data_IF_198474702901
#
_entry.id   IF_198474702901
#
_cell.length_a   1.000
_cell.length_b   1.000
_cell.length_c   1.000
_cell.angle_alpha   90.00
_cell.angle_beta   90.00
_cell.angle_gamma   90.00
#
_symmetry.space_group_name_H-M   'P 1'
#
loop_
_entity.id
_entity.type
_entity.pdbx_description
1 polymer ?
#
# COMPACT_ATOMS: atom_id res chain seq x y z
N UNK A 1 -29.36 -29.67 0.42
CA UNK A 1 -29.35 -28.29 0.68
C UNK A 1 -27.84 -28.36 1.42
N UNK A 2 -27.03 -27.04 1.24
CA UNK A 2 -26.46 -27.01 1.74
C UNK A 2 -26.13 -25.52 2.92
N UNK A 3 -25.42 -26.10 3.94
CA UNK A 3 -25.03 -25.12 5.07
C UNK A 3 -23.60 -24.43 4.64
N UNK A 4 -23.84 -22.86 5.13
CA UNK A 4 -23.14 -22.45 4.53
C UNK A 4 -22.46 -21.25 5.23
N UNK A 5 -21.46 -20.94 5.68
CA UNK A 5 -20.46 -20.09 6.48
C UNK A 5 -19.44 -18.94 5.84
N UNK A 6 -20.03 -17.81 6.53
CA UNK A 6 -19.51 -16.65 5.60
C UNK A 6 -18.37 -15.85 6.77
N UNK A 7 -17.26 -15.39 6.30
CA UNK A 7 -16.81 -14.06 6.94
C UNK A 7 -17.24 -12.91 5.95
N UNK A 8 -17.98 -11.66 6.77
CA UNK A 8 -18.06 -10.61 6.14
C UNK A 8 -16.97 -9.96 6.21
N UNK A 9 -15.67 -9.92 5.50
CA UNK A 9 -14.41 -9.41 5.58
C UNK A 9 -14.25 -8.32 5.59
N UNK A 10 -13.52 -7.27 5.94
CA UNK A 10 -13.38 -5.73 5.36
C UNK A 10 -12.83 -5.88 3.46
N UNK A 11 -11.79 -6.29 3.90
CA UNK A 11 -10.96 -6.62 2.59
C UNK A 11 -10.82 -8.00 1.87
N UNK A 12 -12.28 -8.46 1.82
CA UNK A 12 -12.31 -9.74 1.32
C UNK A 12 -13.36 -10.77 1.90
N UNK A 13 -14.15 -11.47 0.86
CA UNK A 13 -15.22 -12.46 2.09
C UNK A 13 -14.27 -13.53 1.93
N UNK A 14 -14.53 -14.79 3.01
CA UNK A 14 -14.14 -16.31 3.18
C UNK A 14 -15.46 -16.36 2.83
N UNK A 15 -15.71 -17.79 2.73
CA UNK A 15 -16.93 -18.66 2.70
C UNK A 15 -16.16 -20.06 2.82
N UNK A 16 -17.07 -20.64 3.98
CA UNK A 16 -16.72 -22.47 4.03
C UNK A 16 -18.45 -23.10 3.54
N UNK A 17 -18.70 -24.36 3.81
CA UNK A 17 -19.66 -24.86 3.24
C UNK A 17 -19.26 -26.98 3.24
N UNK A 18 -20.49 -27.28 3.44
CA UNK A 18 -20.28 -28.50 3.94
C UNK A 18 -20.72 -29.66 2.13
N UNK A 19 -19.69 -29.67 1.43
CA UNK A 19 -19.35 -30.64 0.41
C UNK A 19 -20.77 -32.30 0.10
N UNK A 20 -20.71 -32.60 -0.89
CA UNK A 20 -21.99 -33.99 -0.61
C UNK A 20 -21.39 -34.83 -0.07
N UNK A 21 -19.34 -35.07 -0.10
CA UNK A 21 -19.09 -36.24 0.58
C UNK A 21 -18.74 -35.60 2.35
N UNK A 22 -19.66 -34.87 2.75
CA UNK A 22 -19.74 -34.42 3.85
C UNK A 22 -17.98 -33.91 4.57
N UNK A 23 -16.91 -33.45 3.52
CA UNK A 23 -16.09 -32.09 3.47
C UNK A 23 -16.71 -31.32 3.71
N UNK A 24 -15.40 -30.65 4.72
CA UNK A 24 -15.75 -28.50 4.55
C UNK A 24 -14.54 -28.76 3.37
N UNK A 25 -15.26 -27.31 2.56
CA UNK A 25 -14.44 -26.65 1.53
C UNK A 25 -14.57 -25.23 2.41
N UNK A 26 -13.25 -24.79 1.33
CA UNK A 26 -13.17 -23.33 1.78
C UNK A 26 -12.95 -22.21 0.35
N UNK A 27 -13.70 -21.49 0.55
CA UNK A 27 -13.58 -20.10 -0.88
C UNK A 27 -13.18 -19.06 -0.35
N UNK A 28 -12.90 -18.15 -1.41
CA UNK A 28 -12.43 -16.66 -0.87
C UNK A 28 -12.84 -15.76 -2.26
N UNK A 29 -13.41 -14.82 -2.12
CA UNK A 29 -13.70 -13.73 -2.95
C UNK A 29 -12.57 -12.74 -3.15
N UNK A 30 -11.56 -12.44 -3.38
CA UNK A 30 -10.48 -11.79 -3.62
C UNK A 30 -10.89 -10.60 -4.44
N UNK A 31 -9.30 -9.64 -4.08
CA UNK A 31 -9.74 -8.07 -4.72
C UNK A 31 -10.46 -7.91 -6.45
N UNK A 32 -10.09 -8.90 -7.44
CA UNK A 32 -10.49 -8.28 -8.55
C UNK A 32 -12.29 -9.23 -8.44
N UNK A 33 -12.79 -9.18 -7.52
CA UNK A 33 -14.43 -9.86 -6.88
C UNK A 33 -15.00 -9.16 -5.99
N UNK A 34 -14.33 -8.78 -5.14
CA UNK A 34 -14.75 -8.20 -3.83
C UNK A 34 -14.40 -6.75 -3.93
N UNK A 35 -14.36 -5.85 -3.67
CA UNK A 35 -14.77 -4.27 -3.64
C UNK A 35 -13.52 -3.65 -3.02
N UNK A 36 -12.50 -3.80 -3.23
CA UNK A 36 -11.11 -3.11 -2.51
C UNK A 36 -11.97 -1.89 -2.20
N UNK A 37 -11.19 -1.58 -0.79
CA UNK A 37 -12.11 -0.11 0.14
C UNK A 37 -12.08 0.92 -0.93
N UNK A 38 -12.77 1.77 -1.22
CA UNK A 38 -13.08 3.33 -2.12
C UNK A 38 -12.37 4.09 -1.60
N UNK A 39 -12.13 4.97 -2.50
CA UNK A 39 -11.44 6.11 -1.77
C UNK A 39 -12.23 7.62 -2.23
N UNK A 40 -13.01 8.01 -0.97
CA UNK A 40 -13.81 9.11 -1.04
C UNK A 40 -13.24 10.24 -0.66
N UNK A 41 -13.49 11.50 -0.90
CA UNK A 41 -13.26 12.57 -0.52
C UNK A 41 -14.07 13.32 0.71
N UNK A 42 -13.02 13.44 1.71
CA UNK A 42 -13.96 14.10 2.77
C UNK A 42 -13.40 15.46 3.26
N UNK A 43 -14.86 16.22 3.84
CA UNK A 43 -14.15 17.56 4.20
C UNK A 43 -13.46 17.71 5.84
N UNK A 44 -12.36 18.35 6.31
CA UNK A 44 -12.66 18.86 7.66
C UNK A 44 -11.47 17.75 8.69
N UNK A 45 -10.78 16.66 7.73
CA UNK A 45 -10.11 15.14 8.01
C UNK A 45 -8.35 16.09 7.81
N UNK A 46 -7.83 15.02 8.45
CA UNK A 46 -6.10 15.41 8.58
C UNK A 46 -5.72 15.01 6.93
N UNK A 47 -6.37 14.21 6.52
CA UNK A 47 -6.36 14.00 4.58
C UNK A 47 -7.85 14.42 4.52
N UNK A 48 -7.72 15.04 2.64
CA UNK A 48 -9.10 15.07 2.03
C UNK A 48 -9.48 13.70 1.75
N UNK A 49 -9.15 12.84 1.83
CA UNK A 49 -9.66 11.32 1.25
C UNK A 49 -9.99 10.65 2.86
N UNK A 50 -10.63 9.43 2.72
CA UNK A 50 -11.15 8.07 3.74
C UNK A 50 -11.56 7.32 2.23
N UNK A 51 -11.09 5.98 3.05
CA UNK A 51 -10.86 4.67 2.65
C UNK A 51 -11.88 4.04 3.30
N UNK A 52 -13.16 3.69 2.41
CA UNK A 52 -14.29 3.01 3.36
C UNK A 52 -14.75 1.61 2.67
N UNK A 53 -14.84 0.17 3.05
CA UNK A 53 -14.99 -0.70 2.75
C UNK A 53 -16.46 -0.86 2.48
N UNK A 54 -16.72 -2.49 1.29
CA UNK A 54 -18.56 -2.11 1.33
C UNK A 54 -18.95 -2.52 2.64
N UNK A 55 -18.20 -3.43 3.19
CA UNK A 55 -18.68 -3.96 5.09
C UNK A 55 -19.26 -2.16 5.95
N UNK A 56 -18.13 -1.72 6.07
CA UNK A 56 -18.26 -0.17 6.39
C UNK A 56 -19.32 0.49 6.02
N UNK A 57 -19.51 0.25 4.69
CA UNK A 57 -20.36 1.37 3.97
C UNK A 57 -21.99 0.78 3.89
N UNK A 58 -22.44 -0.48 4.67
CA UNK A 58 -23.65 -1.30 4.46
C UNK A 58 -24.75 -0.42 5.64
N UNK A 59 -25.62 -0.20 5.24
CA UNK A 59 -26.42 0.58 6.09
C UNK A 59 -26.45 2.14 6.08
N UNK A 60 -25.37 2.60 5.09
CA UNK A 60 -25.26 3.98 4.85
C UNK A 60 -25.15 4.39 3.43
N UNK A 61 -25.04 3.41 2.72
CA UNK A 61 -25.16 3.79 1.34
C UNK A 61 -25.93 2.33 0.63
N UNK A 62 -27.19 3.21 -0.49
CA UNK A 62 -27.67 1.56 -1.46
C UNK A 62 -26.61 1.12 -2.27
N UNK A 63 -25.50 1.82 -2.91
CA UNK A 63 -24.62 1.41 -3.41
C UNK A 63 -23.82 -0.07 -3.24
N UNK A 64 -23.68 0.14 -1.60
CA UNK A 64 -22.96 -1.18 -0.65
C UNK A 64 -24.17 -1.67 -0.72
N UNK A 65 -25.31 -2.09 -0.52
CA UNK A 65 -26.09 -3.36 -0.70
C UNK A 65 -25.89 -4.33 -2.00
N UNK A 66 -26.22 -3.16 -3.41
CA UNK A 66 -25.96 -4.13 -4.55
C UNK A 66 -24.65 -4.69 -4.76
N UNK A 67 -23.68 -4.21 -4.13
CA UNK A 67 -22.04 -4.32 -4.38
C UNK A 67 -21.90 -5.66 -3.28
N UNK A 68 -22.77 -5.82 -2.30
CA UNK A 68 -22.46 -6.57 -1.57
C UNK A 68 -23.53 -7.76 -1.86
N UNK A 69 -24.62 -7.89 -2.84
CA UNK A 69 -25.46 -8.35 -3.21
C UNK A 69 -25.01 -8.99 -4.32
N UNK A 70 -24.20 -8.41 -5.26
CA UNK A 70 -23.24 -9.09 -6.46
C UNK A 70 -22.62 -9.95 -5.79
N UNK A 71 -21.41 -9.78 -4.81
CA UNK A 71 -20.90 -10.50 -3.75
C UNK A 71 -21.04 -12.22 -3.63
N UNK A 72 -22.19 -11.86 -2.97
CA UNK A 72 -23.38 -12.67 -2.31
C UNK A 72 -23.78 -14.03 -3.28
N UNK A 73 -24.03 -13.56 -4.61
CA UNK A 73 -24.62 -14.15 -5.79
C UNK A 73 -23.74 -14.63 -6.30
N UNK A 74 -22.03 -14.51 -5.90
CA UNK A 74 -20.77 -15.10 -6.81
C UNK A 74 -20.83 -16.12 -5.36
N UNK A 75 -20.53 -15.88 -4.75
CA UNK A 75 -20.70 -16.84 -3.46
C UNK A 75 -22.47 -18.07 -3.48
N UNK A 76 -22.84 -17.40 -3.44
CA UNK A 76 -24.02 -18.74 -3.80
C UNK A 76 -23.54 -19.85 -5.18
N UNK A 77 -23.05 -18.80 -6.44
CA UNK A 77 -23.13 -20.05 -7.45
C UNK A 77 -21.63 -20.50 -7.10
N UNK A 78 -21.28 -20.31 -6.64
CA UNK A 78 -19.37 -21.08 -6.27
C UNK A 78 -20.05 -22.56 -5.22
N UNK A 79 -21.06 -22.27 -4.39
CA UNK A 79 -21.46 -23.37 -3.62
C UNK A 79 -22.21 -24.03 -4.47
N UNK A 80 -23.41 -23.55 -4.88
CA UNK A 80 -24.68 -24.18 -6.01
C UNK A 80 -23.68 -25.69 -7.24
N UNK A 81 -22.72 -24.55 -7.61
CA UNK A 81 -21.82 -25.49 -8.62
C UNK A 81 -21.19 -26.60 -7.80
N UNK A 82 -20.39 -26.49 -6.81
CA UNK A 82 -19.86 -27.76 -5.92
C UNK A 82 -20.44 -28.74 -5.33
N UNK A 83 -21.93 -28.19 -5.19
CA UNK A 83 -22.90 -29.43 -4.09
C UNK A 83 -24.09 -29.58 -4.85
N UNK A 84 -24.22 -28.93 -6.32
CA UNK A 84 -24.87 -29.53 -6.97
C UNK A 84 -26.65 -29.14 -6.75
N UNK A 85 -26.67 -28.79 -5.34
CA UNK A 85 -27.67 -28.08 -4.49
C UNK A 85 -27.84 -27.09 -4.00
N UNK A 86 -29.23 -26.06 -3.60
CA UNK A 86 -29.54 -24.82 -2.90
C UNK A 86 -28.99 -25.04 -1.63
N UNK A 87 -28.58 -23.35 -1.30
CA UNK A 87 -28.24 -22.98 -0.45
C UNK A 87 -29.25 -23.53 0.95
N UNK A 88 -29.24 -24.18 1.61
CA UNK A 88 -30.31 -23.92 2.74
C UNK A 88 -30.13 -23.45 3.91
N UNK A 89 -29.15 -22.87 4.48
CA UNK A 89 -28.78 -22.08 5.65
C UNK A 89 -27.42 -21.44 5.28
N UNK A 90 -27.73 -20.15 5.98
CA UNK A 90 -26.61 -19.05 5.73
C UNK A 90 -26.51 -18.01 7.37
N UNK A 91 -25.18 -18.56 7.67
CA UNK A 91 -24.68 -18.06 8.37
C UNK A 91 -23.60 -16.93 8.22
N UNK A 92 -23.56 -15.51 8.77
CA UNK A 92 -22.43 -14.44 8.42
C UNK A 92 -21.94 -14.24 10.05
N UNK A 93 -20.61 -14.25 9.97
CA UNK A 93 -19.78 -13.48 10.61
C UNK A 93 -19.31 -11.95 10.59
N UNK A 94 -19.60 -11.31 11.66
CA UNK A 94 -20.31 -10.13 11.77
C UNK A 94 -19.33 -9.02 12.86
N UNK A 95 -19.11 -7.96 13.08
CA UNK A 95 -18.04 -7.40 14.37
C UNK A 95 -19.42 -7.63 15.37
N UNK A 96 -19.14 -7.04 16.81
CA UNK A 96 -20.21 -7.05 17.58
C UNK A 96 -20.44 -5.62 17.45
N UNK A 97 -20.03 -4.48 16.79
CA UNK A 97 -20.52 -3.60 16.47
C UNK A 97 -21.21 -3.28 15.08
N UNK A 98 -21.40 -4.49 14.35
CA UNK A 98 -22.56 -4.26 13.29
C UNK A 98 -23.76 -4.69 13.49
N UNK A 99 -24.31 -3.12 13.49
CA UNK A 99 -25.31 -2.23 14.10
C UNK A 99 -26.53 -2.42 13.66
N UNK A 100 -27.80 -2.12 13.41
CA UNK A 100 -29.20 -2.56 13.22
C UNK A 100 -29.58 -2.35 11.70
N UNK A 101 -28.94 -1.04 11.15
CA UNK A 101 -29.21 -0.40 9.71
C UNK A 101 -28.19 -1.53 8.78
N UNK A 102 -26.97 -1.77 9.39
CA UNK A 102 -25.78 -2.52 8.67
C UNK A 102 -26.50 -4.09 8.56
N UNK A 103 -27.11 -4.72 9.33
CA UNK A 103 -27.85 -5.85 9.56
C UNK A 103 -28.86 -5.74 8.51
N UNK A 104 -29.84 -4.89 9.10
CA UNK A 104 -31.26 -4.94 7.53
C UNK A 104 -30.58 -4.89 6.37
N UNK A 105 -29.77 -3.83 5.96
CA UNK A 105 -28.83 -3.69 4.69
C UNK A 105 -28.37 -5.35 4.28
N UNK A 106 -27.55 -5.97 4.59
CA UNK A 106 -26.38 -7.54 4.66
C UNK A 106 -28.28 -8.14 4.17
N UNK A 107 -29.61 -8.29 5.09
CA UNK A 107 -30.56 -8.77 5.09
C UNK A 107 -30.98 -8.74 3.67
N UNK A 108 -31.09 -7.33 3.05
CA UNK A 108 -31.61 -7.49 1.92
C UNK A 108 -30.38 -7.52 0.53
N UNK A 109 -29.35 -7.25 0.85
CA UNK A 109 -28.06 -8.06 0.12
C UNK A 109 -28.17 -9.06 -0.17
N UNK A 110 -28.36 -9.89 1.08
CA UNK A 110 -28.65 -11.62 0.84
C UNK A 110 -29.70 -11.89 -0.10
N UNK A 111 -31.38 -11.43 0.37
CA UNK A 111 -32.12 -11.25 -0.43
C UNK A 111 -32.37 -11.06 -1.99
N UNK A 112 -31.33 -10.31 -2.28
CA UNK A 112 -31.03 -10.05 -3.89
C UNK A 112 -29.89 -11.12 -4.38
N UNK A 113 -29.46 -11.16 -3.70
CA UNK A 113 -28.53 -12.47 -4.14
C UNK A 113 -29.13 -14.07 -4.08
N UNK A 114 -30.54 -13.96 -3.59
CA UNK A 114 -31.25 -15.07 -3.68
C UNK A 114 -30.61 -16.19 -2.52
N UNK A 115 -30.18 -15.95 -1.86
CA UNK A 115 -29.57 -16.36 -0.14
C UNK A 115 -30.79 -16.65 0.61
N UNK A 116 -30.88 -17.27 1.82
CA UNK A 116 -31.75 -17.42 2.90
C UNK A 116 -31.16 -16.51 3.62
N UNK A 117 -32.04 -15.50 4.79
CA UNK A 117 -31.97 -14.87 5.65
C UNK A 117 -31.10 -15.05 6.35
N UNK A 118 -30.10 -14.68 6.61
CA UNK A 118 -28.55 -14.89 7.00
C UNK A 118 -28.87 -15.11 8.96
N UNK A 119 -28.59 -15.71 9.53
CA UNK A 119 -28.25 -15.55 11.01
C UNK A 119 -27.10 -15.07 11.10
N UNK A 120 -26.89 -14.27 12.10
CA UNK A 120 -25.52 -13.32 12.34
C UNK A 120 -25.16 -13.76 13.27
N UNK A 121 -23.87 -14.80 13.69
CA UNK A 121 -22.88 -14.53 14.70
C UNK A 121 -21.50 -13.67 14.62
N UNK A 122 -20.95 -13.57 15.90
CA UNK A 122 -20.17 -12.65 16.09
C UNK A 122 -18.62 -13.27 15.48
N UNK A 123 -17.78 -12.36 15.09
CA UNK A 123 -16.56 -12.36 14.47
C UNK A 123 -15.23 -12.97 15.94
N UNK A 124 -15.57 -13.00 17.24
CA UNK A 124 -14.87 -13.25 17.90
C UNK A 124 -15.57 -14.69 18.20
N UNK A 125 -16.92 -15.34 18.41
CA UNK A 125 -17.50 -16.76 18.46
C UNK A 125 -17.15 -17.74 17.37
N UNK A 126 -17.46 -17.08 15.85
CA UNK A 126 -16.61 -17.51 15.01
C UNK A 126 -15.63 -18.00 14.57
N UNK A 127 -14.46 -17.52 15.38
CA UNK A 127 -13.04 -17.38 15.38
C UNK A 127 -13.26 -18.80 16.21
N UNK A 128 -13.88 -18.87 17.51
CA UNK A 128 -13.55 -19.72 18.67
C UNK A 128 -14.29 -21.11 17.92
N UNK A 129 -15.52 -21.03 17.58
CA UNK A 129 -16.31 -22.34 16.67
C UNK A 129 -15.56 -22.76 15.86
N UNK A 130 -14.90 -22.15 15.07
CA UNK A 130 -14.03 -22.83 13.88
C UNK A 130 -12.65 -23.28 14.27
N UNK A 131 -12.26 -23.42 15.48
CA UNK A 131 -10.81 -24.18 16.22
C UNK A 131 -11.61 -25.74 16.33
N UNK A 132 -10.66 -26.54 16.01
CA UNK A 132 -10.78 -28.26 16.59
C UNK A 132 -10.87 -28.05 17.91
N UNK A 133 -11.42 -28.92 18.36
CA UNK A 133 -11.22 -29.06 20.09
C UNK A 133 -12.74 -28.90 20.79
N UNK A 134 -13.57 -30.03 21.26
CA UNK A 134 -15.01 -30.09 21.78
C UNK A 134 -14.84 -30.95 22.90
N UNK A 135 -13.68 -31.17 23.12
CA UNK A 135 -13.72 -32.04 24.70
C UNK A 135 -13.26 -31.83 25.63
N UNK A 136 -12.74 -29.97 26.52
CA UNK A 136 -13.08 -29.58 27.69
C UNK A 136 -13.07 -28.05 27.67
N UNK A 137 -13.75 -27.77 28.48
CA UNK A 137 -14.15 -26.51 28.80
C UNK A 137 -12.73 -25.25 28.53
N UNK A 138 -13.13 -25.01 27.98
CA UNK A 138 -12.03 -23.73 27.80
C UNK A 138 -12.80 -22.21 27.51
N UNK A 139 -11.67 -21.11 28.04
CA UNK A 139 -11.91 -19.92 28.22
C UNK A 139 -10.61 -19.23 27.18
N UNK A 140 -11.37 -18.44 26.33
CA UNK A 140 -10.67 -17.87 25.19
C UNK A 140 -10.94 -16.20 25.40
N UNK A 141 -9.39 -15.51 25.39
CA UNK A 141 -9.20 -14.11 24.92
C UNK A 141 -9.42 -14.20 24.00
N UNK A 142 -10.47 -13.30 23.07
CA UNK A 142 -10.00 -13.16 21.03
C UNK A 142 -10.00 -11.64 20.87
N UNK A 143 -9.02 -11.66 20.21
CA UNK A 143 -8.60 -9.99 19.70
C UNK A 143 -8.89 -9.93 18.66
N UNK A 144 -9.92 -9.41 18.07
CA UNK A 144 -10.02 -8.99 16.55
C UNK A 144 -9.12 -7.46 16.02
N UNK A 145 -8.59 -7.73 15.35
CA UNK A 145 -8.03 -5.86 14.70
C UNK A 145 -8.09 -6.20 13.39
N UNK A 146 -9.18 -5.70 12.67
CA UNK A 146 -9.04 -5.74 10.78
C UNK A 146 -8.84 -4.28 10.63
N UNK A 147 -9.53 -3.99 9.36
CA UNK A 147 -9.24 -2.83 8.87
C UNK A 147 -9.80 -1.82 9.22
N UNK A 148 -11.45 -2.21 9.68
CA UNK A 148 -12.30 -1.23 10.23
C UNK A 148 -12.54 -1.13 11.62
N UNK A 149 -11.69 -1.79 12.43
CA UNK A 149 -11.36 -1.70 14.03
C UNK A 149 -11.08 -2.64 14.63
N UNK A 150 -11.10 -2.54 16.11
CA UNK A 150 -10.56 -3.68 17.06
C UNK A 150 -11.64 -3.91 18.14
N UNK A 151 -11.94 -5.70 18.18
CA UNK A 151 -12.54 -5.84 19.03
C UNK A 151 -11.87 -7.11 19.89
N UNK A 152 -12.33 -7.04 21.08
CA UNK A 152 -11.72 -8.39 22.15
C UNK A 152 -13.07 -9.15 22.70
N UNK A 153 -13.02 -10.29 22.89
CA UNK A 153 -14.34 -10.84 23.83
C UNK A 153 -13.58 -11.60 24.60
N UNK A 154 -13.92 -12.14 25.74
CA UNK A 154 -14.18 -13.33 26.78
C UNK A 154 -14.89 -14.14 25.99
N UNK A 155 -15.31 -15.37 25.60
CA UNK A 155 -15.50 -16.33 25.67
C UNK A 155 -14.94 -17.70 25.79
N UNK A 156 -16.04 -18.26 26.46
CA UNK A 156 -16.33 -19.78 26.93
C UNK A 156 -16.97 -21.21 25.68
N UNK A 157 -16.25 -22.02 25.58
CA UNK A 157 -16.24 -23.25 24.73
C UNK A 157 -16.61 -24.29 25.83
N UNK A 158 -17.68 -24.89 25.93
CA UNK A 158 -18.20 -25.94 26.45
C UNK A 158 -18.57 -27.18 25.48
N UNK A 159 -17.83 -28.23 25.10
CA UNK A 159 -18.50 -29.22 24.00
C UNK A 159 -18.75 -28.50 22.83
N UNK A 160 -19.76 -28.84 22.56
CA UNK A 160 -20.64 -27.98 21.08
C UNK A 160 -21.49 -26.47 21.70
N UNK A 161 -21.03 -25.78 22.80
CA UNK A 161 -21.25 -24.96 22.65
C UNK A 161 -20.38 -23.76 23.29
N UNK A 162 -20.68 -22.86 22.63
CA UNK A 162 -20.18 -21.32 23.18
C UNK A 162 -20.73 -19.88 23.64
N UNK A 163 -20.13 -19.75 24.56
CA UNK A 163 -20.60 -18.17 25.44
C UNK A 163 -19.86 -16.69 25.41
N UNK A 164 -20.65 -16.21 25.19
CA UNK A 164 -19.94 -14.80 24.97
C UNK A 164 -19.72 -14.81 27.06
N UNK A 165 -19.15 -13.87 27.39
CA UNK A 165 -19.01 -13.69 28.86
C UNK A 165 -18.57 -12.28 28.85
N UNK A 166 -17.92 -11.53 28.01
CA UNK A 166 -18.15 -10.43 27.97
C UNK A 166 -17.54 -9.66 26.47
N UNK A 167 -17.56 -8.74 25.64
CA UNK A 167 -17.25 -7.93 24.72
C UNK A 167 -17.29 -6.65 24.56
N UNK A 168 -15.89 -5.93 24.38
CA UNK A 168 -15.05 -4.39 23.85
C UNK A 168 -15.19 -4.61 22.41
N UNK A 169 -15.42 -3.27 21.83
CA UNK A 169 -14.86 -2.55 20.69
C UNK A 169 -14.98 -1.47 20.37
N UNK A 170 -14.00 -0.96 19.61
CA UNK A 170 -13.61 0.24 18.98
C UNK A 170 -13.52 0.71 17.58
N UNK A 171 -13.74 1.75 16.72
CA UNK A 171 -13.37 1.87 15.54
C UNK A 171 -11.38 2.41 15.19
N UNK A 172 -10.82 2.54 16.58
CA UNK A 172 -9.77 3.41 16.29
C UNK A 172 -8.85 2.69 17.91
N UNK A 173 -8.17 1.33 17.67
CA UNK A 173 -7.13 1.60 16.62
C UNK A 173 -8.09 0.51 15.33
N UNK A 174 -7.84 0.85 14.38
CA UNK A 174 -8.10 -0.02 12.47
C UNK A 174 -6.78 -0.17 11.51
N UNK A 175 -6.59 -1.30 10.77
CA UNK A 175 -5.78 -0.85 9.95
C UNK A 175 -6.28 0.15 8.69
N UNK A 176 -7.71 0.42 8.35
CA UNK A 176 -7.76 1.85 7.85
C UNK A 176 -7.15 3.01 8.51
N UNK A 177 -6.82 3.23 9.68
CA UNK A 177 -6.32 4.11 10.07
C UNK A 177 -5.00 4.37 10.18
N UNK A 178 -4.24 3.12 10.28
CA UNK A 178 -2.97 2.63 10.43
C UNK A 178 -2.12 3.32 8.62
N UNK A 179 -3.40 2.80 7.57
CA UNK A 179 -3.14 3.55 6.67
C UNK A 179 -2.87 4.58 6.12
N UNK A 180 -4.11 5.26 7.03
CA UNK A 180 -4.14 7.27 7.15
C UNK A 180 -3.00 7.60 7.32
N UNK A 181 -2.48 7.15 8.73
CA UNK A 181 -1.32 7.80 9.35
C UNK A 181 -0.10 7.96 8.30
N UNK A 182 -0.10 6.94 7.42
CA UNK A 182 1.24 6.55 6.74
C UNK A 182 1.09 7.45 5.73
N UNK A 183 -0.19 7.72 5.14
CA UNK A 183 -0.52 8.53 4.12
C UNK A 183 -0.20 9.92 4.75
N UNK A 184 -1.05 10.35 6.22
CA UNK A 184 -0.39 11.37 6.12
C UNK A 184 0.94 11.63 6.73
N UNK A 185 1.79 11.30 6.74
CA UNK A 185 2.78 10.98 6.69
C UNK A 185 3.51 11.65 5.49
N UNK A 186 2.98 11.34 4.54
CA UNK A 186 3.87 11.20 3.27
C UNK A 186 2.87 12.64 2.47
N UNK A 187 2.27 13.41 2.94
CA UNK A 187 1.81 14.73 2.55
C UNK A 187 3.01 15.74 2.39
N UNK A 188 3.82 15.68 3.31
CA UNK A 188 5.06 16.60 3.20
C UNK A 188 6.12 16.42 1.78
N UNK A 189 5.80 15.24 0.74
CA UNK A 189 6.62 15.35 0.00
C UNK A 189 5.36 14.86 -1.05
N UNK A 190 4.34 15.25 -1.44
CA UNK A 190 3.34 15.00 -2.04
C UNK A 190 2.11 16.46 -2.17
N UNK A 191 1.68 17.17 -3.32
CA UNK A 191 0.33 18.08 -2.92
C UNK A 191 -0.75 16.85 -2.84
N UNK A 192 -1.31 17.32 -2.04
CA UNK A 192 -2.36 16.17 -1.58
C UNK A 192 -3.65 16.66 -2.89
N UNK A 193 -3.51 18.05 -3.30
CA UNK A 193 -4.68 18.33 -4.04
C UNK A 193 -4.32 17.73 -5.35
N UNK A 194 -3.21 18.06 -5.71
CA UNK A 194 -2.60 17.27 -6.67
C UNK A 194 -2.65 15.35 -7.79
N UNK A 195 -3.27 15.01 -6.37
CA UNK A 195 -3.65 13.10 -6.71
C UNK A 195 -5.39 13.46 -6.78
N UNK A 196 -5.14 12.45 -8.16
CA UNK A 196 -6.26 11.56 -8.14
C UNK A 196 -7.43 10.84 -6.74
N UNK A 197 -8.32 10.09 -7.07
CA UNK A 197 -8.58 9.14 -6.47
C UNK A 197 -7.89 7.96 -6.54
N UNK A 198 -7.85 7.74 -8.17
CA UNK A 198 -6.59 6.45 -8.34
C UNK A 198 -5.28 6.66 -7.55
N UNK A 199 -4.80 7.98 -7.49
CA UNK A 199 -3.54 7.69 -6.77
C UNK A 199 -3.44 7.61 -5.08
N UNK A 200 -4.48 8.22 -4.56
CA UNK A 200 -4.86 7.77 -3.76
C UNK A 200 -4.50 6.53 -3.23
N UNK A 201 -5.29 5.81 -4.08
CA UNK A 201 -5.83 3.90 -3.49
C UNK A 201 -4.75 3.24 -4.08
N UNK A 202 -3.49 3.87 -4.89
CA UNK A 202 -2.46 3.23 -5.14
C UNK A 202 -1.44 3.68 -4.00
N UNK A 203 -1.20 4.85 -3.47
CA UNK A 203 -0.44 5.56 -2.62
C UNK A 203 -0.85 4.16 -1.12
N UNK A 204 -2.18 4.21 -0.91
CA UNK A 204 -3.00 3.34 -0.06
C UNK A 204 -2.75 1.79 0.20
N UNK A 205 -2.47 0.65 -0.93
CA UNK A 205 -1.97 0.02 -1.39
C UNK A 205 -0.50 -0.11 -0.96
N UNK A 206 0.56 0.79 -1.41
CA UNK A 206 1.82 0.64 -1.63
C UNK A 206 2.10 0.64 0.11
N UNK A 207 1.35 1.56 0.96
CA UNK A 207 1.98 1.92 2.49
C UNK A 207 1.39 0.39 3.35
N UNK A 208 0.11 0.31 3.10
CA UNK A 208 -0.27 -0.94 3.44
C UNK A 208 0.60 -2.29 3.32
N UNK A 209 0.92 -2.20 2.03
CA UNK A 209 1.83 -3.60 1.80
C UNK A 209 3.70 -2.96 2.45
N UNK A 210 4.21 -2.44 2.50
CA UNK A 210 4.96 -1.41 3.03
C UNK A 210 4.82 -1.99 4.67
N UNK A 211 3.43 -1.54 5.70
CA UNK A 211 3.64 -1.91 6.64
C UNK A 211 3.22 -3.49 7.14
N UNK A 212 2.69 -3.85 6.43
CA UNK A 212 2.77 -5.72 6.31
C UNK A 212 4.37 -6.15 6.54
N UNK A 213 5.18 -5.69 5.60
CA UNK A 213 6.17 -6.39 5.17
C UNK A 213 7.12 -5.84 6.33
N UNK A 214 6.99 -4.90 6.94
CA UNK A 214 8.28 -3.99 8.01
C UNK A 214 7.95 -5.20 9.27
N UNK A 215 6.80 -5.64 9.39
CA UNK A 215 6.41 -5.95 10.34
C UNK A 215 6.91 -7.76 10.75
N UNK A 216 7.29 -8.25 9.28
CA UNK A 216 8.01 -9.87 9.14
C UNK A 216 9.71 -9.11 9.17
N UNK A 217 10.39 -8.24 8.34
CA UNK A 217 11.49 -7.65 7.45
C UNK A 217 11.65 -6.87 8.10
N UNK A 218 13.37 -6.26 8.63
CA UNK A 218 13.70 -5.11 9.27
C UNK A 218 14.10 -3.83 8.08
N UNK A 219 13.63 -4.86 6.57
CA UNK A 219 14.50 -3.83 5.56
C UNK A 219 13.67 -2.57 5.34
N UNK A 220 13.98 -1.81 4.51
CA UNK A 220 13.30 -0.63 4.68
C UNK A 220 12.47 -0.42 3.12
N UNK A 221 11.29 -0.31 2.84
CA UNK A 221 10.14 0.17 1.99
C UNK A 221 10.15 1.21 1.22
N UNK A 222 10.69 1.15 -0.34
CA UNK A 222 10.05 2.32 -0.63
C UNK A 222 8.55 2.49 -1.01
N UNK A 223 7.99 3.63 -0.98
CA UNK A 223 6.85 4.10 -0.88
C UNK A 223 7.12 4.99 -2.62
N UNK A 224 6.98 4.50 -3.54
CA UNK A 224 6.61 6.05 -4.86
C UNK A 224 5.49 6.53 -4.45
N UNK A 225 5.72 8.03 -4.55
CA UNK A 225 4.91 8.93 -4.30
C UNK A 225 4.60 9.12 -5.83
N UNK A 226 5.35 8.96 -6.90
CA UNK A 226 5.11 9.36 -8.11
C UNK A 226 5.96 8.53 -9.29
N UNK A 227 5.52 7.11 -8.86
CA UNK A 227 5.58 6.05 -9.58
C UNK A 227 6.79 6.56 -11.38
N UNK A 228 5.95 7.48 -12.23
CA UNK A 228 6.62 8.10 -13.59
C UNK A 228 7.62 8.83 -13.40
N UNK A 229 8.11 9.53 -12.48
CA UNK A 229 8.97 10.16 -11.74
C UNK A 229 9.93 9.55 -10.62
N UNK A 230 9.83 8.32 -10.52
CA UNK A 230 10.79 7.36 -9.36
C UNK A 230 10.93 7.97 -8.16
N UNK A 231 9.79 9.22 -7.76
CA UNK A 231 9.94 9.82 -6.68
C UNK A 231 9.44 9.06 -5.45
N UNK A 232 10.24 8.24 -4.36
CA UNK A 232 9.84 8.08 -3.03
C UNK A 232 10.50 7.65 -2.07
N UNK A 233 9.55 7.43 -0.93
CA UNK A 233 10.06 7.63 0.33
C UNK A 233 10.82 6.26 1.33
N UNK A 234 11.48 6.12 1.95
CA UNK A 234 11.65 4.76 2.61
C UNK A 234 10.53 4.52 3.84
N UNK A 235 9.84 3.70 4.18
CA UNK A 235 9.06 3.48 5.22
C UNK A 235 10.03 2.50 5.67
N UNK A 236 10.60 2.49 7.28
CA UNK A 236 11.34 1.87 8.22
C UNK A 236 10.07 0.64 9.17
N UNK A 237 10.93 0.15 9.64
CA UNK A 237 10.08 -0.47 10.80
C UNK A 237 9.61 0.50 12.02
N UNK A 238 10.77 1.36 12.55
CA UNK A 238 10.12 2.62 13.29
C UNK A 238 9.08 3.08 12.87
N UNK A 239 9.03 4.04 12.16
CA UNK A 239 7.69 3.99 11.54
C UNK A 239 6.24 3.55 12.36
N UNK A 240 6.74 2.20 12.05
CA UNK A 240 5.53 1.20 12.16
C UNK A 240 5.22 0.69 13.40
N UNK A 241 6.50 1.06 14.51
CA UNK A 241 6.81 0.63 15.32
C UNK A 241 5.85 1.82 16.51
N UNK A 242 6.38 3.32 15.86
CA UNK A 242 5.98 4.51 16.72
C UNK A 242 4.34 4.71 16.41
N UNK A 243 3.74 3.52 15.54
CA UNK A 243 2.39 4.27 14.96
C UNK A 243 1.98 2.82 15.82
N UNK A 244 2.21 2.02 16.03
CA UNK A 244 1.83 0.74 17.57
C UNK A 244 1.84 1.09 18.36
N UNK A 245 2.99 1.26 18.72
CA UNK A 245 3.08 2.34 20.26
C UNK A 245 2.44 2.96 20.70
N UNK A 246 1.44 4.08 19.56
CA UNK A 246 0.45 5.39 20.29
C UNK A 246 -0.81 4.29 20.45
N UNK A 247 -1.38 3.63 19.53
CA UNK A 247 -2.33 2.74 19.89
C UNK A 247 -2.54 1.73 20.85
N UNK A 248 -1.15 0.68 21.92
CA UNK A 248 -1.24 0.11 22.40
C UNK A 248 -1.94 0.33 23.72
N UNK A 249 -2.05 1.51 24.05
CA UNK A 249 -2.51 1.74 25.47
C UNK A 249 -3.82 2.08 25.40
N UNK A 250 -4.70 2.13 23.84
CA UNK A 250 -6.15 1.57 24.02
C UNK A 250 -6.47 0.13 23.96
N UNK A 251 -5.94 -0.77 23.28
CA UNK A 251 -5.72 -2.10 23.21
C UNK A 251 -5.72 -2.67 24.56
N UNK A 252 -4.75 -2.29 25.45
CA UNK A 252 -4.48 -2.68 27.08
C UNK A 252 -6.04 -1.93 27.34
N UNK A 253 -5.99 -0.65 27.82
CA UNK A 253 -7.47 -0.89 28.49
C UNK A 253 -8.47 -1.77 28.09
N UNK A 254 -8.57 -1.48 26.63
CA UNK A 254 -9.96 -2.38 26.55
C UNK A 254 -9.55 -4.23 26.61
N UNK A 255 -8.47 -4.41 27.31
CA UNK A 255 -8.08 -5.88 27.38
C UNK A 255 -8.48 -5.95 28.58
N UNK A 256 -8.23 -4.92 29.72
CA UNK A 256 -8.70 -4.90 30.99
C UNK A 256 -10.07 -4.84 31.37
N UNK A 257 -10.80 -4.02 30.30
CA UNK A 257 -12.27 -3.99 30.59
C UNK A 257 -13.13 -4.80 30.59
N UNK A 258 -12.20 -5.49 29.50
CA UNK A 258 -13.41 -7.46 28.99
C UNK A 258 -13.05 -8.18 29.85
N UNK A 259 -12.01 -7.94 30.54
CA UNK A 259 -11.59 -9.30 31.95
C UNK A 259 -12.10 -8.83 32.91
N UNK A 260 -12.56 -7.08 33.07
CA UNK A 260 -13.42 -6.71 34.45
C UNK A 260 -14.24 -7.65 34.24
N UNK A 261 -15.58 -6.74 32.84
CA UNK A 261 -16.99 -7.58 32.75
C UNK A 261 -17.15 -8.26 32.19
N UNK A 262 -16.00 -9.69 32.48
CA UNK A 262 -16.19 -11.17 32.30
C UNK A 262 -16.58 -12.03 33.21
N UNK A 263 -15.57 -10.66 34.50
CA UNK A 263 -15.69 -11.71 35.87
C UNK A 263 -14.32 -12.65 35.64
N UNK A 264 -13.25 -12.23 35.16
CA UNK A 264 -12.27 -13.31 35.21
C UNK A 264 -10.89 -12.31 35.02
N UNK A 265 -10.00 -13.35 35.70
CA UNK A 265 -8.52 -12.54 35.62
C UNK A 265 -7.63 -13.04 34.32
N UNK A 266 -6.84 -12.71 34.03
CA UNK A 266 -5.72 -13.17 32.88
C UNK A 266 -5.46 -14.61 33.56
N UNK A 267 -5.10 -14.99 34.68
CA UNK A 267 -4.76 -16.36 35.12
C UNK A 267 -6.18 -17.42 34.50
N UNK A 268 -7.58 -17.04 34.49
CA UNK A 268 -8.97 -17.96 34.17
C UNK A 268 -8.66 -17.80 32.89
N UNK A 269 -7.66 -17.54 31.99
CA UNK A 269 -7.79 -17.84 30.17
C UNK A 269 -7.01 -18.36 29.79
N UNK A 270 -7.51 -19.73 29.68
CA UNK A 270 -6.81 -20.93 28.68
C UNK A 270 -6.30 -20.74 27.17
N UNK A 271 -6.81 -19.88 26.49
CA UNK A 271 -6.18 -19.20 25.11
C UNK A 271 -6.11 -17.90 24.49
N UNK A 272 -6.03 -17.13 24.42
CA UNK A 272 -5.33 -16.02 23.83
C UNK A 272 -5.10 -16.20 22.02
N UNK A 273 -6.92 -15.97 21.47
CA UNK A 273 -6.81 -15.99 20.19
C UNK A 273 -6.77 -14.62 19.48
N UNK A 274 -5.59 -14.90 18.13
CA UNK A 274 -5.70 -13.51 17.36
C UNK A 274 -6.72 -13.84 16.00
N UNK A 275 -7.17 -12.75 15.70
CA UNK A 275 -7.49 -12.75 14.12
C UNK A 275 -8.14 -11.66 13.84
N UNK A 276 -8.06 -11.93 12.30
CA UNK A 276 -7.83 -10.02 11.76
C UNK A 276 -6.36 -10.10 11.11
N UNK A 277 -6.05 -9.38 9.87
CA UNK A 277 -4.79 -9.30 9.43
C UNK A 277 -4.60 -8.41 10.03
N UNK A 278 -4.42 -7.39 10.64
CA UNK A 278 -3.70 -6.66 11.49
C UNK A 278 -3.35 -6.62 12.71
N UNK A 279 -3.74 -8.50 13.45
CA UNK A 279 -2.70 -8.80 14.35
C UNK A 279 -1.88 -9.57 14.31
N UNK A 280 -0.94 -9.63 12.68
CA UNK A 280 0.21 -9.73 12.59
C UNK A 280 1.11 -9.10 12.52
N UNK A 281 0.73 -7.74 13.35
CA UNK A 281 1.55 -6.80 13.67
C UNK A 281 2.41 -6.82 14.89
N UNK A 282 3.74 -6.77 14.27
CA UNK A 282 4.36 -7.46 15.80
C UNK A 282 4.38 -6.23 16.78
N UNK A 283 4.73 -5.04 16.79
CA UNK A 283 4.72 -4.24 17.73
C UNK A 283 3.32 -4.17 18.84
N UNK A 284 2.20 -5.19 18.39
CA UNK A 284 1.01 -5.15 18.92
C UNK A 284 1.33 -6.31 19.62
N UNK A 285 1.59 -7.57 18.98
CA UNK A 285 1.48 -8.78 19.82
C UNK A 285 1.70 -9.09 21.17
N UNK A 286 2.97 -8.03 22.04
CA UNK A 286 3.10 -8.13 23.62
C UNK A 286 2.09 -7.45 24.06
N UNK A 287 1.30 -6.51 23.60
CA UNK A 287 0.13 -6.31 24.03
C UNK A 287 -0.98 -6.93 24.48
N UNK A 288 -1.42 -7.75 22.78
CA UNK A 288 -2.37 -8.62 22.86
C UNK A 288 -1.92 -9.86 23.81
N UNK A 289 -0.57 -10.32 24.07
CA UNK A 289 -0.36 -11.52 25.21
C UNK A 289 -0.79 -11.43 26.55
N UNK A 290 -1.19 -9.83 27.04
CA UNK A 290 -1.77 -9.78 28.20
C UNK A 290 -1.33 -10.45 29.10
N UNK A 291 0.08 -10.97 29.46
CA UNK A 291 0.90 -11.54 30.54
C UNK A 291 0.57 -13.15 29.89
N UNK A 292 0.47 -13.92 28.79
CA UNK A 292 0.16 -14.93 28.05
C UNK A 292 1.22 -15.62 27.78
N UNK A 293 1.87 -16.65 27.72
CA UNK A 293 3.31 -16.76 27.26
C UNK A 293 2.97 -17.40 25.76
N UNK A 294 1.74 -17.96 24.95
CA UNK A 294 1.41 -18.06 24.06
C UNK A 294 0.50 -17.33 23.71
N UNK A 295 0.59 -16.75 22.12
CA UNK A 295 -0.89 -16.34 21.22
C UNK A 295 -0.78 -17.57 20.30
N UNK A 296 -2.40 -17.71 20.41
CA UNK A 296 -2.40 -18.86 18.98
C UNK A 296 -3.29 -17.97 18.07
N UNK A 297 -2.73 -17.89 16.62
CA UNK A 297 -3.24 -17.19 15.56
C UNK A 297 -4.13 -17.95 15.02
N UNK A 298 -5.25 -17.59 14.68
CA UNK A 298 -6.27 -17.62 13.67
C UNK A 298 -5.77 -17.55 12.23
N UNK A 299 -6.12 -18.78 11.17
CA UNK A 299 -6.06 -18.25 10.08
C UNK A 299 -7.62 -17.65 9.12
N UNK A 300 -6.92 -16.75 7.96
CA UNK A 300 -8.03 -15.72 7.60
C UNK A 300 -9.55 -16.46 7.13
N UNK A 301 -9.65 -18.29 7.17
CA UNK A 301 -10.85 -18.78 6.99
C UNK A 301 -11.05 -18.73 8.13
N UNK A 302 -11.12 -19.07 9.57
CA UNK A 302 -11.53 -19.34 10.40
C UNK A 302 -12.57 -19.15 11.32
N UNK A 303 -13.19 -17.64 10.82
CA UNK A 303 -14.45 -17.09 11.60
C UNK A 303 -15.11 -17.82 10.26
N UNK A 304 -15.09 -17.78 8.67
CA UNK A 304 -16.33 -18.87 7.53
C UNK A 304 -15.96 -19.90 8.44
N UNK A 305 -15.60 -20.66 8.48
CA UNK A 305 -15.54 -22.08 8.99
C UNK A 305 -16.52 -22.33 10.63
N UNK A 306 -16.00 -20.90 11.44
CA UNK A 306 -16.92 -20.91 12.68
C UNK A 306 -18.27 -21.08 12.41
N UNK A 307 -18.50 -19.95 11.61
CA UNK A 307 -19.73 -19.73 10.82
C UNK A 307 -20.86 -21.12 10.62
N UNK A 308 -19.72 -21.57 9.73
CA UNK A 308 -20.18 -22.97 8.93
C UNK A 308 -20.72 -24.02 10.39
N UNK A 309 -19.69 -24.39 11.16
CA UNK A 309 -19.70 -24.82 12.43
C UNK A 309 -21.42 -24.47 13.21
N UNK A 310 -21.83 -23.31 13.45
CA UNK A 310 -22.78 -22.73 13.87
C UNK A 310 -23.72 -23.69 12.57
N UNK A 311 -23.74 -22.89 11.60
CA UNK A 311 -24.78 -23.60 10.85
C UNK A 311 -25.01 -25.05 10.88
N UNK A 312 -24.24 -26.45 10.76
CA UNK A 312 -24.73 -27.60 11.12
C UNK A 312 -24.55 -27.93 12.55
N UNK A 313 -25.14 -26.84 13.67
CA UNK A 313 -25.59 -27.66 14.80
C UNK A 313 -25.01 -27.22 15.72
N UNK A 314 -23.85 -26.55 16.06
CA UNK A 314 -23.10 -26.19 17.19
C UNK A 314 -24.11 -24.54 17.67
N UNK A 315 -24.13 -25.22 18.98
CA UNK A 315 -25.24 -24.17 19.77
C UNK A 315 -24.23 -22.64 20.35
N UNK A 316 -24.74 -21.59 20.07
CA UNK A 316 -24.19 -20.81 20.39
C UNK A 316 -24.78 -19.42 20.75
N UNK A 317 -26.14 -19.42 21.83
CA UNK A 317 -26.99 -18.26 21.62
C UNK A 317 -26.74 -16.66 21.35
N UNK A 318 -26.87 -15.79 20.84
CA UNK A 318 -26.82 -15.24 19.97
C UNK A 318 -26.85 -13.96 21.01
N UNK A 319 -25.42 -13.39 21.35
CA UNK A 319 -24.88 -12.65 21.93
C UNK A 319 -25.30 -11.33 21.41
N UNK A 320 -26.12 -10.11 22.39
CA UNK A 320 -26.79 -9.03 21.51
C UNK A 320 -25.27 -8.67 21.20
N UNK A 321 -25.83 -8.29 20.02
CA UNK A 321 -24.83 -6.74 19.31
C UNK A 321 -25.27 -5.54 19.69
N UNK A 322 -24.26 -4.78 19.73
CA UNK A 322 -24.14 -3.36 20.33
C UNK A 322 -24.44 -2.47 19.11
N UNK A 323 -25.33 -1.33 19.33
CA UNK A 323 -25.08 -0.56 18.42
C UNK A 323 -24.04 -0.06 17.86
N UNK A 324 -23.76 0.44 16.88
CA UNK A 324 -22.35 0.83 16.22
C UNK A 324 -22.22 2.36 17.03
N UNK A 325 -20.98 2.35 17.42
CA UNK A 325 -20.87 3.79 17.89
C UNK A 325 -20.98 4.97 16.67
N UNK A 326 -21.31 6.17 16.51
CA UNK A 326 -21.44 7.14 16.03
C UNK A 326 -19.51 6.70 15.47
N UNK A 327 -19.55 7.22 13.99
CA UNK A 327 -18.22 7.16 13.82
C UNK A 327 -17.20 8.22 14.18
N UNK A 328 -15.84 7.83 14.90
CA UNK A 328 -15.42 8.42 15.41
C UNK A 328 -15.06 9.96 14.67
N UNK A 329 -15.49 11.02 15.01
CA UNK A 329 -14.95 12.37 14.17
C UNK A 329 -13.29 12.04 14.35
N UNK A 330 -12.36 11.79 12.98
CA UNK A 330 -11.32 11.40 13.02
C UNK A 330 -10.39 12.80 13.74
N UNK A 331 -10.70 12.87 15.00
CA UNK A 331 -10.03 14.42 15.95
C UNK A 331 -9.16 13.22 16.90
N UNK A 332 -7.96 12.59 16.24
CA UNK A 332 -6.87 12.01 17.32
C UNK A 332 -6.35 12.72 17.19
N UNK A 333 -4.51 13.02 17.67
CA UNK A 333 -3.61 13.98 17.73
C UNK A 333 -2.67 12.28 16.65
N UNK A 334 -2.25 12.54 15.77
CA UNK A 334 -1.54 12.15 14.84
C UNK A 334 -0.01 11.56 15.76
N UNK A 335 0.00 10.14 15.50
CA UNK A 335 1.31 9.65 15.86
C UNK A 335 2.51 10.42 15.89
N UNK A 336 3.21 10.49 16.45
CA UNK A 336 4.75 11.28 16.17
C UNK A 336 5.43 10.40 15.58
N UNK A 337 5.59 10.28 14.02
CA UNK A 337 6.20 9.72 13.38
C UNK A 337 7.40 9.65 13.16
N UNK A 338 8.29 8.99 12.74
CA UNK A 338 10.26 9.51 12.42
C UNK A 338 10.06 10.30 11.41
N UNK A 339 10.77 11.19 10.80
CA UNK A 339 11.17 12.04 9.69
C UNK A 339 11.26 10.76 8.39
N UNK A 340 10.32 10.72 7.92
CA UNK A 340 10.89 9.99 6.31
C UNK A 340 12.05 10.26 5.24
N UNK A 341 12.63 9.47 5.06
CA UNK A 341 14.08 9.69 3.94
C UNK A 341 13.69 9.40 2.42
N UNK A 342 14.24 10.35 1.76
CA UNK A 342 14.09 9.89 0.05
C UNK A 342 14.54 8.32 -0.30
N UNK A 343 13.85 7.43 -0.54
CA UNK A 343 13.85 6.43 -1.30
C UNK A 343 15.02 6.38 -2.40
N UNK A 344 16.35 6.27 -2.89
CA UNK A 344 17.24 5.80 -3.96
C UNK A 344 16.54 5.99 -4.57
N UNK A 345 16.81 6.78 -5.80
CA UNK A 345 16.34 6.90 -6.78
C UNK A 345 17.28 5.48 -7.90
N UNK A 346 15.61 4.98 -8.15
CA UNK A 346 15.93 3.78 -9.20
C UNK A 346 16.13 4.45 -10.64
N UNK A 347 17.21 4.26 -11.56
CA UNK A 347 17.72 5.21 -13.14
C UNK A 347 16.28 4.77 -13.91
N UNK A 348 16.04 5.65 -14.57
CA UNK A 348 15.33 5.53 -15.93
C UNK A 348 15.61 4.34 -16.57
N UNK A 349 15.06 3.07 -16.76
CA UNK A 349 15.94 2.07 -17.82
C UNK A 349 16.33 2.36 -18.91
N UNK A 350 15.89 3.87 -19.71
CA UNK A 350 15.83 5.07 -20.72
C UNK A 350 17.77 4.78 -20.60
N UNK A 351 18.15 4.95 -19.19
CA UNK A 351 19.93 5.84 -19.01
C UNK A 351 21.04 4.25 -19.22
N UNK A 352 20.12 3.10 -18.58
CA UNK A 352 20.88 1.93 -18.85
C UNK A 352 21.00 2.01 -20.35
N UNK A 353 20.02 1.64 -20.93
CA UNK A 353 20.03 2.09 -22.73
C UNK A 353 20.78 3.02 -23.39
N UNK A 354 20.53 3.90 -23.26
CA UNK A 354 21.83 5.20 -23.46
C UNK A 354 23.20 4.79 -23.86
N UNK A 355 23.51 4.17 -22.32
CA UNK A 355 24.68 3.45 -21.96
C UNK A 355 25.39 2.29 -22.97
N UNK A 356 24.28 1.59 -23.09
CA UNK A 356 24.57 0.48 -24.40
C UNK A 356 24.79 1.14 -25.54
N UNK A 357 24.01 2.07 -26.31
CA UNK A 357 24.23 2.27 -26.83
C UNK A 357 25.70 3.13 -27.45
N UNK A 358 25.93 3.77 -26.37
CA UNK A 358 27.46 4.61 -26.27
C UNK A 358 28.48 3.53 -26.65
N UNK A 359 28.15 2.10 -26.12
CA UNK A 359 29.12 1.11 -26.41
C UNK A 359 29.39 0.38 -27.63
N UNK A 360 28.01 0.30 -28.20
CA UNK A 360 28.34 0.02 -29.31
C UNK A 360 28.00 1.04 -30.67
N UNK A 361 28.50 2.08 -30.04
CA UNK A 361 29.21 4.01 -30.88
C UNK A 361 27.39 4.16 -31.88
N UNK A 362 26.91 4.17 -31.15
CA UNK A 362 25.79 4.44 -31.90
C UNK A 362 25.33 5.80 -30.77
N UNK A 363 25.97 6.99 -30.96
CA UNK A 363 25.90 8.04 -30.41
C UNK A 363 24.57 8.86 -30.39
N UNK A 364 24.10 9.21 -31.59
CA UNK A 364 22.65 10.08 -31.92
C UNK A 364 21.66 8.92 -31.01
N UNK A 365 21.61 8.05 -30.99
CA UNK A 365 20.54 7.29 -30.65
C UNK A 365 21.15 7.14 -29.22
N UNK A 366 22.00 7.12 -28.28
CA UNK A 366 22.45 7.22 -27.04
C UNK A 366 22.06 8.53 -26.50
N UNK A 367 22.41 9.83 -27.01
CA UNK A 367 21.90 11.13 -26.63
C UNK A 367 20.58 10.96 -26.54
N UNK A 368 19.89 10.69 -27.46
CA UNK A 368 18.42 11.16 -28.03
C UNK A 368 17.80 9.84 -26.43
N UNK A 369 18.29 8.78 -26.41
CA UNK A 369 18.01 7.70 -25.34
C UNK A 369 17.60 8.45 -24.14
N UNK A 370 19.19 9.21 -23.74
CA UNK A 370 19.34 9.97 -22.44
C UNK A 370 18.56 11.26 -22.65
N UNK A 371 18.17 12.22 -23.26
CA UNK A 371 16.79 12.99 -23.36
C UNK A 371 16.02 12.39 -22.82
N UNK A 372 15.46 11.38 -24.05
CA UNK A 372 14.00 10.83 -23.20
C UNK A 372 14.11 10.32 -21.61
N UNK A 373 14.92 9.79 -21.06
CA UNK A 373 15.32 10.00 -19.73
C UNK A 373 15.02 10.51 -18.75
N UNK A 374 15.55 11.92 -18.94
CA UNK A 374 15.22 13.10 -18.58
C UNK A 374 14.25 13.79 -18.49
N UNK A 375 13.44 13.85 -19.58
CA UNK A 375 12.29 14.23 -20.46
C UNK A 375 11.26 13.25 -18.86
N UNK A 376 10.94 11.94 -19.00
CA UNK A 376 10.75 10.85 -18.10
C UNK A 376 10.96 11.68 -16.20
N UNK A 377 11.84 12.24 -15.95
CA UNK A 377 12.49 12.78 -14.96
C UNK A 377 13.32 14.12 -14.78
N UNK A 378 12.75 15.14 -14.98
CA UNK A 378 13.28 16.74 -15.29
C UNK A 378 13.88 17.27 -13.98
N UNK A 379 13.56 16.55 -12.81
CA UNK A 379 13.49 17.21 -11.62
C UNK A 379 14.62 16.24 -10.82
N UNK A 380 15.30 14.90 -11.58
CA UNK A 380 16.18 13.94 -11.03
C UNK A 380 17.59 14.65 -11.15
N UNK A 381 18.35 14.90 -9.85
CA UNK A 381 19.44 15.35 -10.47
C UNK A 381 20.56 14.36 -10.73
N UNK A 382 20.26 13.22 -10.52
CA UNK A 382 21.31 12.30 -11.04
C UNK A 382 21.15 11.57 -12.52
N UNK A 383 19.35 11.59 -12.96
CA UNK A 383 18.98 11.23 -14.22
C UNK A 383 19.86 12.61 -14.92
N UNK A 384 19.69 13.80 -14.46
CA UNK A 384 20.65 15.40 -15.32
C UNK A 384 21.85 15.35 -15.50
N UNK A 385 22.44 14.66 -14.48
CA UNK A 385 23.92 14.73 -14.34
C UNK A 385 24.41 13.57 -15.28
N UNK A 386 23.65 12.05 -15.37
CA UNK A 386 23.99 11.36 -16.11
C UNK A 386 23.45 11.51 -17.60
N UNK A 387 22.27 12.30 -18.10
CA UNK A 387 22.04 13.00 -19.56
C UNK A 387 23.55 13.79 -19.98
N UNK A 388 23.68 14.34 -19.27
CA UNK A 388 25.10 15.19 -19.42
C UNK A 388 26.69 14.40 -19.72
N UNK A 389 26.86 13.39 -18.93
CA UNK A 389 27.33 12.64 -19.39
C UNK A 389 27.78 11.68 -20.33
N UNK A 390 26.27 11.15 -21.02
CA UNK A 390 26.53 10.68 -22.11
C UNK A 390 26.75 11.67 -23.05
N UNK A 391 26.04 12.70 -23.23
CA UNK A 391 26.80 13.96 -24.67
C UNK A 391 27.92 14.26 -24.42
N UNK A 392 29.02 13.93 -23.04
CA UNK A 392 30.33 14.15 -22.65
C UNK A 392 31.15 13.16 -23.36
N UNK A 393 30.70 11.88 -23.25
CA UNK A 393 31.20 10.89 -23.88
C UNK A 393 30.99 10.17 -25.05
N UNK A 394 30.08 10.50 -25.48
CA UNK A 394 29.54 10.82 -27.00
C UNK A 394 30.13 11.78 -27.93
N UNK A 395 30.76 12.71 -27.29
CA UNK A 395 31.45 13.44 -28.04
C UNK A 395 33.08 13.17 -27.84
N UNK A 396 33.50 12.48 -26.76
CA UNK A 396 34.64 12.23 -26.50
C UNK A 396 35.25 10.83 -27.10
N UNK A 397 34.17 9.85 -27.28
CA UNK A 397 34.57 9.00 -28.18
C UNK A 397 35.61 9.05 -29.25
N UNK A 398 36.83 8.06 -29.64
CA UNK A 398 37.21 8.02 -30.43
C UNK A 398 37.05 8.18 -31.96
N UNK A 399 37.81 8.43 -32.63
CA UNK A 399 37.21 8.66 -34.59
C UNK A 399 35.59 9.11 -34.90
N UNK A 400 34.97 9.90 -33.75
CA UNK A 400 33.55 10.95 -34.00
C UNK A 400 33.47 11.86 -35.31
N UNK A 401 33.34 11.94 -35.39
CA UNK A 401 32.87 13.31 -36.17
C UNK A 401 33.09 14.59 -35.75
N UNK A 402 33.79 15.63 -35.81
CA UNK A 402 33.55 16.69 -35.34
C UNK A 402 32.80 17.65 -35.00
N UNK A 403 31.80 17.98 -35.68
CA UNK A 403 30.65 18.37 -36.27
C UNK A 403 29.48 17.90 -35.33
N UNK A 404 29.78 16.80 -35.14
CA UNK A 404 28.78 16.08 -34.24
C UNK A 404 28.71 15.46 -32.78
N UNK A 405 30.56 16.15 -32.53
CA UNK A 405 30.47 15.93 -31.04
C UNK A 405 30.66 17.75 -30.31
N UNK A 406 30.72 18.35 -31.61
CA UNK A 406 30.16 19.99 -31.47
C UNK A 406 29.06 20.14 -30.94
N UNK A 407 27.88 19.24 -31.91
CA UNK A 407 26.53 19.59 -31.83
C UNK A 407 25.91 18.99 -30.11
N UNK A 408 26.28 17.97 -30.24
CA UNK A 408 25.73 17.30 -28.72
C UNK A 408 26.26 18.06 -27.58
N UNK A 409 28.02 18.58 -27.51
CA UNK A 409 28.31 19.70 -26.53
C UNK A 409 27.21 20.53 -26.68
N UNK A 410 26.79 21.30 -27.67
CA UNK A 410 26.02 22.54 -27.84
C UNK A 410 25.07 22.14 -27.70
N UNK A 411 24.26 20.65 -27.17
CA UNK A 411 23.31 20.34 -27.00
C UNK A 411 23.43 20.58 -25.03
N UNK A 412 24.37 20.06 -24.77
CA UNK A 412 24.49 19.96 -23.12
C UNK A 412 24.78 21.38 -22.48
N UNK A 413 25.36 22.09 -23.20
CA UNK A 413 25.22 23.31 -22.79
C UNK A 413 24.23 24.58 -22.84
N UNK A 414 22.99 23.91 -23.55
CA UNK A 414 21.92 24.87 -23.32
C UNK A 414 20.84 24.09 -21.83
N UNK A 415 21.28 22.92 -21.78
CA UNK A 415 20.64 22.19 -20.54
C UNK A 415 21.28 22.77 -19.26
N UNK A 416 22.51 22.84 -19.53
CA UNK A 416 23.73 23.67 -18.27
C UNK A 416 24.67 24.60 -18.94
N UNK A 417 24.53 25.65 -18.90
CA UNK A 417 25.48 26.87 -19.29
C UNK A 417 26.80 26.91 -18.34
N UNK A 418 26.64 26.47 -16.88
CA UNK A 418 27.67 26.47 -15.90
C UNK A 418 28.42 24.84 -16.25
N UNK A 419 27.93 24.16 -16.95
CA UNK A 419 28.91 22.83 -16.37
C UNK A 419 30.00 23.43 -17.34
N UNK A 420 31.44 23.38 -16.08
CA UNK A 420 32.42 23.76 -16.75
C UNK A 420 32.90 22.52 -17.68
N UNK A 421 32.94 21.19 -17.59
CA UNK A 421 33.49 19.77 -18.16
C UNK A 421 32.81 19.87 -19.81
N UNK A 422 31.54 20.56 -20.01
CA UNK A 422 30.89 20.50 -21.35
C UNK A 422 31.29 22.03 -22.28
N UNK A 423 31.81 23.33 -21.21
CA UNK A 423 32.37 24.53 -21.71
C UNK A 423 33.57 24.32 -22.17
N UNK A 424 34.73 23.43 -21.47
CA UNK A 424 35.94 23.35 -21.61
C UNK A 424 36.09 22.60 -22.87
N UNK A 425 35.13 21.29 -22.95
CA UNK A 425 35.27 20.19 -24.35
C UNK A 425 34.86 20.65 -25.17
N UNK A 426 33.91 21.61 -25.57
CA UNK A 426 33.47 22.96 -26.93
C UNK A 426 34.48 23.52 -26.99
N UNK A 427 35.03 24.53 -26.26
CA UNK A 427 35.42 25.77 -26.07
C UNK A 427 37.74 24.80 -26.96
N UNK A 428 37.74 23.72 -26.48
CA UNK A 428 39.17 23.07 -27.25
C UNK A 428 38.91 22.55 -28.17
N UNK A 429 37.43 21.73 -28.57
CA UNK A 429 36.99 21.50 -29.93
C UNK A 429 36.72 23.07 -31.25
N UNK A 430 36.56 23.86 -30.71
CA UNK A 430 35.94 24.98 -31.43
C UNK A 430 37.55 25.56 -32.11
N UNK A 431 38.34 25.83 -31.08
CA UNK A 431 39.60 25.96 -31.04
C UNK A 431 40.52 25.29 -31.92
N UNK A 432 40.64 23.94 -31.91
CA UNK A 432 41.06 22.88 -33.20
C UNK A 432 40.35 22.79 -34.36
N UNK A 433 39.15 23.05 -34.23
CA UNK A 433 38.33 23.73 -35.86
C UNK A 433 38.91 24.79 -36.27
N UNK A 434 38.93 25.97 -35.14
CA UNK A 434 39.52 27.66 -36.29
C UNK A 434 40.25 27.20 -36.88
N UNK A 435 42.00 26.40 -35.98
CA UNK A 435 43.37 26.34 -36.63
C UNK A 435 42.86 25.77 -37.55
N UNK A 436 42.53 24.40 -38.39
CA UNK A 436 42.24 23.88 -39.47
C UNK A 436 41.49 24.77 -40.35
N UNK A 437 40.70 25.92 -40.12
CA UNK A 437 39.83 26.14 -41.20
C UNK A 437 41.13 27.74 -41.00
N UNK A 438 41.59 28.25 -40.46
CA UNK A 438 42.68 28.73 -40.66
C UNK A 438 43.46 28.67 -41.95
N UNK A 439 44.07 27.26 -41.41
CA UNK A 439 45.27 26.55 -42.38
C UNK A 439 44.23 26.11 -43.73
N UNK A 440 43.03 26.15 -44.06
CA UNK A 440 42.19 25.87 -45.08
C UNK A 440 41.50 27.46 -46.09
N UNK A 441 42.59 28.58 -45.29
CA UNK A 441 42.28 30.27 -46.00
C UNK A 441 40.39 30.16 -46.11
N UNK A 442 40.31 29.90 -44.65
CA UNK A 442 38.83 30.11 -44.22
C UNK A 442 38.20 31.26 -43.35
N UNK A 443 38.93 32.65 -43.04
CA UNK A 443 39.36 33.25 -42.16
C UNK A 443 38.03 33.71 -40.99
N UNK A 444 37.27 33.84 -41.64
CA UNK A 444 35.60 34.41 -41.43
C UNK A 444 35.19 33.45 -40.36
N UNK A 445 35.42 32.34 -41.31
CA UNK A 445 34.44 31.14 -40.02
C UNK A 445 35.68 30.71 -39.33
N UNK A 446 36.80 30.90 -39.37
CA UNK A 446 37.90 30.46 -38.29
C UNK A 446 37.49 31.54 -37.11
N UNK A 447 37.10 32.81 -37.25
CA UNK A 447 37.24 34.14 -36.70
C UNK A 447 35.73 33.97 -35.61
N UNK A 448 34.90 33.46 -36.20
CA UNK A 448 33.12 32.94 -35.29
C UNK A 448 33.50 32.21 -34.94
N UNK A 449 33.93 30.45 -35.15
CA UNK A 449 34.79 29.74 -34.17
C UNK A 449 35.80 30.13 -32.77
N UNK A 450 36.65 31.06 -33.12
CA UNK A 450 37.41 31.41 -31.75
C UNK A 450 36.51 32.12 -31.48
N UNK A 451 35.63 33.17 -31.39
CA UNK A 451 34.80 33.64 -30.48
C UNK A 451 33.60 33.31 -29.76
N UNK A 452 33.57 32.11 -30.41
CA UNK A 452 32.48 30.90 -29.57
C UNK A 452 33.42 30.23 -28.74
N UNK A 453 34.96 30.64 -29.12
CA UNK A 453 35.68 29.52 -28.20
C UNK A 453 36.06 30.27 -26.71
N UNK A 454 36.19 31.95 -27.47
CA UNK A 454 36.81 32.50 -26.11
C UNK A 454 35.19 32.94 -25.04
N UNK A 455 34.54 32.71 -25.88
CA UNK A 455 32.87 33.10 -25.05
C UNK A 455 32.92 32.27 -23.75
N UNK A 456 33.26 30.65 -24.40
CA UNK A 456 32.73 30.11 -23.57
C UNK A 456 34.07 29.62 -22.82
N UNK A 457 35.49 30.16 -22.87
CA UNK A 457 36.57 29.87 -21.92
C UNK A 457 37.54 31.14 -21.94
N UNK A 458 37.01 32.48 -21.21
CA UNK A 458 37.79 33.71 -21.33
C UNK A 458 39.21 33.57 -21.53
N UNK A 459 39.65 32.79 -20.71
CA UNK A 459 41.51 32.54 -20.14
C UNK A 459 42.04 31.93 -21.08
N UNK A 460 41.15 31.23 -22.33
CA UNK A 460 42.41 30.47 -23.48
C UNK A 460 42.81 31.57 -24.31
N UNK A 461 44.20 31.45 -23.71
CA UNK A 461 45.28 32.32 -24.34
C UNK A 461 45.84 32.35 -25.56
N UNK A 462 45.68 31.07 -25.98
CA UNK A 462 45.62 30.18 -27.66
C UNK A 462 44.48 30.89 -28.76
N UNK A 463 43.85 30.65 -27.96
CA UNK A 463 42.60 31.21 -29.13
C UNK A 463 42.62 32.85 -29.47
N UNK A 464 42.74 33.37 -28.07
CA UNK A 464 42.56 34.99 -28.04
C UNK A 464 43.84 35.92 -28.78
N UNK A 465 44.79 34.98 -29.10
CA UNK A 465 46.13 35.28 -29.97
C UNK A 465 45.86 34.97 -31.26
N UNK A 466 45.27 33.67 -31.91
CA UNK A 466 44.65 33.37 -32.98
C UNK A 466 43.81 34.19 -33.66
N UNK A 467 42.96 34.43 -32.90
CA UNK A 467 41.78 35.96 -32.91
C UNK A 467 41.77 37.04 -33.09
N UNK A 468 43.15 37.99 -32.64
CA UNK A 468 43.89 38.83 -32.95
C UNK A 468 44.49 39.03 -34.39
N UNK A 469 45.48 37.45 -34.49
CA UNK A 469 46.40 37.67 -35.37
C UNK A 469 45.25 37.30 -36.87
N UNK A 470 43.98 36.92 -36.81
CA UNK A 470 42.75 37.27 -37.87
C UNK A 470 42.27 38.59 -38.17
N UNK A 471 42.34 39.10 -37.18
CA UNK A 471 41.63 40.87 -37.12
C UNK A 471 41.90 41.54 -37.63
N UNK A 472 43.67 41.51 -37.85
CA UNK A 472 44.34 42.69 -38.23
C UNK A 472 44.45 42.42 -39.97
#
# INVERSE_FOLDING_TARGET
MADVGLDLGSTGLRVAWTADDGSVRDGRLAEEHWSWPRCETVAGGPLPVAFWTAKERLGRSPAAVTEVAGALARVRRMVEEDTGGRVGSLVVSVPFRFGSAARGALREAAAGAGLPAPRLLSDAVAAVLGREGGGRARTYLVHCLGYGGYETAVVRRVRDSCRTLAHEGVTVPSGSLFDLHLLYALTGFVRPSALSEGDWLTLRAQVASARERLGTSPRPVPVYLDPRRGRGVLLDREHVEALYAHYAPAVRRLTAEVLDRAGVTAGDVDTVLLTGGCTAAAGLREVFAAGHDRLTDGTPELPARGALAYASGLDAPPAPFAEAPADPTVTLPAPALPELRPAPSVPPPQLAEARRLLDRRQFDAAVKTSHLAWELRPLDPDVFEEMLAVHIDAANADGVDPHAAERWLGCALLHDPSDTRVRTLLAARLYARAVTLATEDRPTEAREALTKCVSLEPDHRRAQALLERLGG
#
